data_IF_004007974150
#
_entry.id   IF_004007974150
#
_cell.length_a   1.000
_cell.length_b   1.000
_cell.length_c   1.000
_cell.angle_alpha   90.00
_cell.angle_beta   90.00
_cell.angle_gamma   90.00
#
_symmetry.space_group_name_H-M   'P 1'
#
loop_
_entity.id
_entity.type
_entity.pdbx_description
1 polymer ?
#
# COMPACT_ATOMS: atom_id res chain seq x y z
N UNK A 1 -67.87 -10.98 -25.41
CA UNK A 1 -67.35 -12.38 -25.83
C UNK A 1 -66.07 -12.39 -24.93
N UNK A 2 -65.93 -13.65 -24.07
CA UNK A 2 -66.55 -14.71 -23.97
C UNK A 2 -65.95 -15.84 -25.15
N UNK A 3 -64.74 -16.47 -24.24
CA UNK A 3 -64.21 -17.89 -24.71
C UNK A 3 -63.20 -18.25 -24.80
N UNK A 4 -61.77 -18.83 -23.98
CA UNK A 4 -62.44 -19.74 -23.44
C UNK A 4 -61.06 -21.12 -23.57
N UNK A 5 -60.43 -21.42 -22.64
CA UNK A 5 -59.88 -22.96 -22.82
C UNK A 5 -58.57 -23.08 -24.45
N UNK A 6 -57.64 -23.72 -23.88
CA UNK A 6 -57.50 -25.20 -23.26
C UNK A 6 -55.63 -25.35 -23.23
N UNK A 7 -54.64 -25.44 -21.99
CA UNK A 7 -53.87 -26.91 -21.63
C UNK A 7 -53.60 -27.43 -22.47
N UNK A 8 -51.90 -27.90 -23.00
CA UNK A 8 -51.53 -29.41 -22.52
C UNK A 8 -50.07 -29.26 -21.93
N UNK A 9 -50.38 -29.95 -20.79
CA UNK A 9 -48.77 -30.04 -20.11
C UNK A 9 -48.63 -31.58 -20.77
N UNK A 10 -47.53 -31.66 -20.99
CA UNK A 10 -46.66 -32.91 -20.54
C UNK A 10 -45.16 -32.77 -20.60
N UNK A 11 -44.85 -33.09 -19.22
CA UNK A 11 -43.44 -34.10 -19.00
C UNK A 11 -42.53 -33.92 -19.90
N UNK A 12 -41.31 -33.70 -19.74
CA UNK A 12 -40.34 -34.67 -19.82
C UNK A 12 -38.64 -34.52 -18.98
N UNK A 13 -38.77 -34.80 -17.84
CA UNK A 13 -37.46 -34.62 -17.20
C UNK A 13 -36.48 -36.13 -18.11
N UNK A 14 -35.03 -35.42 -17.95
CA UNK A 14 -34.42 -36.37 -18.21
C UNK A 14 -33.02 -35.99 -17.26
N UNK A 15 -33.12 -36.99 -16.31
CA UNK A 15 -31.88 -37.26 -15.39
C UNK A 15 -31.03 -37.90 -16.40
N UNK A 16 -29.53 -37.38 -16.49
CA UNK A 16 -28.30 -37.83 -16.75
C UNK A 16 -27.60 -38.90 -15.44
N UNK A 17 -27.62 -39.82 -15.40
CA UNK A 17 -27.03 -40.76 -14.40
C UNK A 17 -26.28 -41.08 -14.84
N UNK A 18 -25.28 -41.27 -15.10
CA UNK A 18 -23.74 -41.83 -15.35
C UNK A 18 -23.15 -42.81 -13.91
N UNK A 19 -22.88 -43.81 -14.77
CA UNK A 19 -22.41 -45.16 -13.23
C UNK A 19 -20.94 -44.84 -12.52
N UNK A 20 -20.68 -45.10 -11.11
CA UNK A 20 -19.82 -45.23 -10.69
C UNK A 20 -19.84 -46.84 -11.26
N UNK A 21 -17.63 -46.87 -11.85
CA UNK A 21 -17.01 -47.81 -11.50
C UNK A 21 -15.91 -48.15 -11.16
N UNK A 22 -16.06 -48.73 -9.97
CA UNK A 22 -15.29 -49.05 -8.85
C UNK A 22 -14.15 -49.54 -9.51
N UNK A 23 -12.81 -49.41 -9.02
CA UNK A 23 -11.76 -50.07 -9.01
C UNK A 23 -10.96 -50.13 -7.58
N UNK A 24 -11.55 -50.86 -7.02
CA UNK A 24 -10.41 -50.84 -5.80
C UNK A 24 -9.16 -51.96 -6.59
N UNK A 25 -7.70 -51.24 -6.27
CA UNK A 25 -6.56 -51.72 -6.50
C UNK A 25 -5.16 -50.63 -6.39
N UNK A 26 -4.53 -50.82 -5.28
CA UNK A 26 -3.11 -49.92 -4.96
C UNK A 26 -3.37 -49.04 -4.45
N UNK A 27 -2.38 -48.99 -2.80
CA UNK A 27 -1.88 -47.97 -2.42
C UNK A 27 -0.92 -47.45 -2.83
N UNK A 28 -0.83 -46.25 -3.25
CA UNK A 28 0.00 -45.13 -3.06
C UNK A 28 -0.14 -44.13 -1.95
N UNK A 29 0.33 -43.91 -1.19
CA UNK A 29 0.52 -43.00 0.03
C UNK A 29 1.15 -42.04 -0.74
N UNK A 30 0.36 -41.47 -1.86
CA UNK A 30 0.82 -40.08 -2.47
C UNK A 30 0.37 -39.51 -1.17
N UNK A 31 1.41 -38.68 -0.29
CA UNK A 31 1.62 -37.70 0.12
C UNK A 31 1.18 -36.55 -0.76
N UNK A 32 -0.12 -35.90 -0.70
CA UNK A 32 -0.51 -34.85 -0.91
C UNK A 32 0.48 -33.93 -0.51
N UNK A 33 1.66 -33.67 -1.36
CA UNK A 33 2.22 -32.58 -0.73
C UNK A 33 1.26 -31.35 -0.60
N UNK A 34 0.71 -30.59 0.75
CA UNK A 34 0.15 -30.09 1.06
C UNK A 34 0.33 -28.46 0.43
N UNK A 35 -0.20 -27.83 -0.40
CA UNK A 35 -0.40 -26.82 -1.13
C UNK A 35 0.81 -26.17 0.15
N UNK A 36 1.77 -25.71 -0.11
CA UNK A 36 2.35 -24.81 1.23
C UNK A 36 1.30 -23.54 0.94
N UNK A 37 1.19 -22.68 2.32
CA UNK A 37 0.61 -22.06 2.41
C UNK A 37 1.33 -20.68 2.00
N UNK A 38 1.26 -19.88 1.12
CA UNK A 38 2.03 -18.89 0.68
C UNK A 38 1.35 -17.48 1.49
N UNK A 39 2.12 -16.67 1.46
CA UNK A 39 1.69 -15.14 2.75
C UNK A 39 1.00 -14.51 1.16
N UNK A 40 -0.30 -13.94 1.23
CA UNK A 40 -0.62 -13.37 0.04
C UNK A 40 -0.57 -12.15 0.31
N UNK A 41 -0.44 -11.62 0.91
CA UNK A 41 -0.27 -9.81 0.87
C UNK A 41 0.35 -8.80 1.55
N UNK A 42 1.58 -9.71 2.31
CA UNK A 42 2.80 -8.72 2.22
C UNK A 42 3.30 -8.21 1.24
N UNK A 43 3.52 -6.88 0.77
CA UNK A 43 4.06 -6.56 -0.58
C UNK A 43 5.38 -7.21 -0.74
N UNK A 44 5.25 -7.62 -2.04
CA UNK A 44 5.98 -8.93 -2.51
C UNK A 44 7.41 -8.13 -3.07
N UNK A 45 8.31 -9.36 -2.76
CA UNK A 45 9.35 -8.97 -2.76
C UNK A 45 10.59 -8.64 -1.91
N UNK A 46 10.24 -8.95 -0.77
CA UNK A 46 11.17 -8.62 0.52
C UNK A 46 11.59 -9.39 1.17
N UNK A 47 13.15 -10.12 0.75
CA UNK A 47 13.78 -11.23 1.63
C UNK A 47 13.40 -12.43 1.46
N UNK A 48 12.69 -12.70 0.12
CA UNK A 48 11.72 -13.73 -0.70
C UNK A 48 10.94 -14.27 0.36
N UNK A 49 10.41 -13.74 1.05
CA UNK A 49 8.94 -13.75 1.91
C UNK A 49 9.00 -14.92 2.77
N UNK A 50 10.00 -15.46 3.21
CA UNK A 50 9.82 -16.40 3.95
C UNK A 50 9.35 -16.80 5.53
N UNK A 51 9.39 -15.42 6.46
CA UNK A 51 9.07 -15.34 7.27
C UNK A 51 7.49 -15.00 7.56
N UNK A 52 6.61 -13.86 6.62
CA UNK A 52 5.27 -14.09 6.53
C UNK A 52 4.73 -15.50 6.35
N UNK A 53 4.83 -16.37 5.51
CA UNK A 53 5.49 -17.81 4.61
C UNK A 53 5.40 -18.45 6.03
N UNK A 54 6.29 -18.51 6.88
CA UNK A 54 6.32 -19.71 8.15
C UNK A 54 5.37 -19.04 8.83
N UNK A 55 5.06 -17.47 9.52
CA UNK A 55 3.52 -17.38 9.97
C UNK A 55 2.49 -17.96 9.70
N UNK A 56 2.19 -17.48 8.38
CA UNK A 56 0.96 -17.98 8.08
C UNK A 56 0.79 -20.12 7.62
N UNK A 57 2.05 -20.53 7.76
CA UNK A 57 1.96 -21.80 7.63
C UNK A 57 1.48 -22.10 9.27
N UNK A 58 1.97 -21.56 9.92
CA UNK A 58 1.52 -22.29 11.56
C UNK A 58 0.36 -21.39 11.84
N UNK A 59 0.31 -20.30 11.42
CA UNK A 59 -1.37 -19.43 12.00
C UNK A 59 -2.08 -19.48 10.35
N UNK A 60 -2.69 -20.28 9.61
CA UNK A 60 -3.58 -20.23 8.87
C UNK A 60 -4.73 -19.27 8.64
N UNK A 61 -5.28 -19.08 9.89
CA UNK A 61 -6.29 -17.98 10.36
C UNK A 61 -5.83 -16.72 9.98
N UNK A 62 -4.67 -16.38 10.04
CA UNK A 62 -4.32 -15.19 9.88
C UNK A 62 -3.83 -14.28 8.49
N UNK A 63 -3.88 -15.70 7.66
CA UNK A 63 -3.89 -15.29 5.76
C UNK A 63 -4.50 -14.08 5.12
N UNK A 64 -4.24 -12.93 5.01
CA UNK A 64 -4.90 -11.73 4.37
C UNK A 64 -5.68 -10.58 5.23
N UNK A 65 -4.95 -11.19 6.51
CA UNK A 65 -5.18 -10.28 7.78
C UNK A 65 -4.19 -9.51 7.79
N UNK A 66 -4.21 -8.39 9.13
CA UNK A 66 -3.13 -7.23 9.10
C UNK A 66 -1.99 -8.26 9.77
N UNK A 67 -1.98 -8.72 10.06
CA UNK A 67 -1.07 -10.05 10.51
C UNK A 67 0.06 -10.47 9.61
N UNK A 68 -0.97 -10.67 7.97
CA UNK A 68 -0.07 -10.98 7.27
C UNK A 68 0.96 -10.04 6.87
N UNK A 69 1.44 -9.47 7.23
CA UNK A 69 2.48 -8.35 6.97
C UNK A 69 3.55 -8.45 7.38
N UNK A 70 5.20 -7.09 7.04
CA UNK A 70 6.03 -6.65 7.82
C UNK A 70 5.60 -6.29 9.23
N UNK A 71 4.50 -5.95 9.65
CA UNK A 71 4.54 -5.15 11.19
C UNK A 71 4.66 -6.30 12.15
N UNK A 72 3.92 -7.94 11.43
CA UNK A 72 4.14 -8.61 13.12
C UNK A 72 5.29 -8.68 13.37
N UNK A 73 6.55 -9.01 12.75
CA UNK A 73 7.72 -8.71 12.74
C UNK A 73 8.48 -7.69 13.34
N UNK A 74 7.88 -6.39 12.19
CA UNK A 74 8.82 -5.74 12.18
C UNK A 74 7.77 -4.07 13.21
N UNK A 75 9.29 -3.48 13.68
CA UNK A 75 8.21 -2.31 14.18
C UNK A 75 8.34 -1.24 13.20
N UNK A 76 7.19 0.10 12.93
CA UNK A 76 7.30 0.91 12.46
C UNK A 76 8.12 2.40 13.60
N UNK A 77 8.61 3.06 13.32
CA UNK A 77 9.04 4.35 14.20
C UNK A 77 8.02 3.92 15.20
N UNK A 78 8.73 4.30 16.41
CA UNK A 78 7.73 4.92 18.17
C UNK A 78 8.51 5.80 18.32
N UNK A 79 7.68 7.19 18.45
CA UNK A 79 7.83 8.28 19.17
C UNK A 79 7.22 7.90 20.70
N UNK A 80 7.55 8.54 21.68
CA UNK A 80 7.23 8.48 22.76
C UNK A 80 6.65 7.54 22.93
N UNK A 81 6.98 6.41 23.01
CA UNK A 81 6.28 4.83 23.22
C UNK A 81 4.63 4.54 22.38
N UNK A 82 4.46 5.44 20.95
CA UNK A 82 3.51 5.07 19.91
C UNK A 82 4.46 4.68 18.95
N UNK A 83 3.05 4.52 17.68
CA UNK A 83 3.76 4.27 16.24
C UNK A 83 3.68 5.40 15.54
N UNK A 84 5.10 6.06 15.27
CA UNK A 84 5.02 7.51 14.46
C UNK A 84 4.98 7.08 12.77
N UNK A 85 5.46 5.86 12.63
CA UNK A 85 5.29 5.68 10.96
C UNK A 85 4.89 3.87 11.28
N UNK A 86 5.04 3.52 9.74
CA UNK A 86 4.61 2.24 9.18
C UNK A 86 6.17 1.31 9.03
N UNK A 87 5.95 0.51 9.34
CA UNK A 87 7.12 -0.88 9.60
C UNK A 87 8.13 -0.68 8.16
N UNK A 88 7.62 -0.78 7.08
CA UNK A 88 7.73 -0.70 5.66
C UNK A 88 8.90 0.70 5.56
N UNK A 89 8.32 2.03 5.88
CA UNK A 89 9.12 3.30 6.08
C UNK A 89 10.08 3.20 6.75
N UNK A 90 9.86 2.72 8.02
CA UNK A 90 11.13 2.97 9.03
C UNK A 90 12.04 1.78 8.29
N UNK A 91 12.05 0.77 8.11
CA UNK A 91 13.21 -0.44 7.56
C UNK A 91 13.66 0.25 6.23
N UNK A 92 13.07 0.59 5.13
CA UNK A 92 13.79 1.78 4.33
C UNK A 92 14.53 2.69 4.46
N UNK A 93 14.21 3.37 5.87
CA UNK A 93 14.68 4.36 5.77
C UNK A 93 16.32 4.01 6.72
N UNK A 94 16.56 2.85 8.03
CA UNK A 94 17.51 2.87 8.26
C UNK A 94 17.79 1.56 7.30
N UNK A 95 17.17 0.99 6.24
CA UNK A 95 18.18 0.28 5.98
C UNK A 95 18.94 0.65 4.23
N UNK A 96 17.84 1.53 3.64
CA UNK A 96 18.24 1.81 2.06
C UNK A 96 18.26 3.52 2.35
N UNK A 97 17.89 4.59 3.13
CA UNK A 97 17.41 5.85 2.85
C UNK A 97 17.99 6.60 4.33
N UNK A 98 19.33 7.03 4.56
CA UNK A 98 19.90 7.65 5.86
C UNK A 98 21.07 8.64 5.73
N UNK A 99 21.58 8.87 6.86
CA UNK A 99 23.31 9.40 7.02
C UNK A 99 23.81 8.24 7.27
N UNK A 100 23.32 7.41 8.07
CA UNK A 100 24.07 6.43 8.68
C UNK A 100 23.66 5.20 7.69
N UNK A 101 23.43 5.02 6.58
CA UNK A 101 23.22 4.01 5.45
C UNK A 101 24.37 2.99 5.54
N UNK A 102 24.30 1.55 6.16
CA UNK A 102 25.53 0.42 6.40
C UNK A 102 26.01 0.48 7.44
N UNK A 103 25.69 1.78 8.59
CA UNK A 103 25.77 1.29 9.87
C UNK A 103 24.74 0.36 11.15
N UNK A 104 23.24 0.51 10.21
CA UNK A 104 22.14 -0.18 10.66
C UNK A 104 22.48 -1.68 10.65
N UNK A 105 21.63 -2.69 11.38
CA UNK A 105 21.50 -4.03 11.17
C UNK A 105 19.78 -4.30 11.07
N UNK A 106 19.46 -5.32 10.35
CA UNK A 106 17.90 -5.93 10.16
C UNK A 106 17.34 -5.92 11.41
N UNK A 107 18.14 -6.37 12.60
CA UNK A 107 18.16 -6.65 13.82
C UNK A 107 17.00 -5.22 14.41
N UNK A 108 17.50 -3.67 14.10
CA UNK A 108 17.17 -2.68 14.57
C UNK A 108 15.89 -2.35 14.41
N UNK A 109 15.29 -3.25 13.01
CA UNK A 109 13.81 -2.88 12.43
C UNK A 109 13.02 -4.22 12.79
N UNK A 110 13.37 -4.55 13.94
CA UNK A 110 12.67 -6.02 14.44
C UNK A 110 12.14 -5.38 15.90
N UNK A 111 10.55 -5.88 15.86
CA UNK A 111 9.38 -5.47 17.17
C UNK A 111 10.26 -6.98 18.21
N UNK A 112 9.89 -6.93 19.83
CA UNK A 112 10.29 -7.83 20.65
C UNK A 112 9.76 -9.40 19.67
N UNK A 113 8.82 -9.47 19.43
CA UNK A 113 8.78 -10.57 18.65
C UNK A 113 9.43 -11.28 17.62
N UNK A 114 9.62 -9.99 16.34
CA UNK A 114 10.48 -10.46 15.47
C UNK A 114 11.74 -10.84 16.08
N UNK A 115 12.35 -10.17 17.13
CA UNK A 115 13.89 -10.45 17.66
C UNK A 115 13.64 -11.75 18.36
N UNK A 116 12.16 -12.22 19.27
CA UNK A 116 12.42 -13.68 19.83
C UNK A 116 12.34 -14.75 18.79
N UNK A 117 11.59 -14.12 17.52
CA UNK A 117 11.88 -15.31 16.32
C UNK A 117 13.21 -15.38 16.02
N UNK A 118 13.54 -14.63 15.37
CA UNK A 118 15.13 -14.36 15.26
C UNK A 118 16.18 -15.15 15.81
N UNK A 119 16.09 -14.83 16.92
CA UNK A 119 16.84 -15.71 18.51
C UNK A 119 16.23 -17.50 17.95
N UNK A 120 15.38 -17.51 17.98
CA UNK A 120 14.84 -18.76 17.97
C UNK A 120 15.36 -19.12 16.95
N UNK A 121 15.96 -18.99 16.29
CA UNK A 121 16.22 -19.16 14.76
C UNK A 121 15.56 -19.40 13.47
N UNK A 122 14.60 -18.70 13.33
CA UNK A 122 13.88 -17.94 12.11
C UNK A 122 13.76 -18.89 11.06
N UNK A 123 12.65 -19.91 11.87
CA UNK A 123 11.59 -20.54 11.07
C UNK A 123 10.50 -21.53 12.04
N UNK A 124 9.75 -22.41 11.31
CA UNK A 124 8.76 -22.84 11.80
C UNK A 124 8.28 -23.81 13.27
N UNK A 125 9.79 -23.39 13.37
CA UNK A 125 9.85 -24.46 14.81
C UNK A 125 10.12 -23.42 16.27
N UNK A 126 11.24 -22.30 15.45
CA UNK A 126 11.25 -20.89 16.19
C UNK A 126 9.52 -20.67 16.65
N UNK A 127 8.89 -20.12 15.88
CA UNK A 127 7.69 -19.79 15.62
C UNK A 127 6.92 -20.24 17.35
N UNK A 128 7.04 -22.12 16.84
CA UNK A 128 6.35 -23.04 17.82
C UNK A 128 6.95 -22.63 19.09
N UNK A 129 8.34 -22.36 19.15
CA UNK A 129 9.05 -22.42 20.55
C UNK A 129 8.85 -21.16 21.44
N UNK A 130 8.56 -19.97 20.62
CA UNK A 130 8.22 -18.33 21.02
C UNK A 130 6.38 -18.72 21.57
N UNK A 131 5.93 -19.43 20.89
CA UNK A 131 4.61 -19.18 21.03
C UNK A 131 4.31 -18.98 22.22
N UNK A 132 4.28 -19.51 23.66
CA UNK A 132 4.08 -19.15 25.21
C UNK A 132 4.71 -18.08 25.30
N UNK A 133 5.70 -17.21 25.05
CA UNK A 133 6.28 -16.02 25.47
C UNK A 133 5.21 -15.01 25.46
N UNK A 134 5.80 -13.80 26.06
CA UNK A 134 5.19 -12.42 26.15
C UNK A 134 6.18 -11.87 26.00
N UNK A 135 6.84 -11.53 24.68
CA UNK A 135 7.36 -11.16 23.64
C UNK A 135 7.89 -9.74 23.88
N UNK A 136 6.63 -8.95 24.14
CA UNK A 136 6.88 -7.71 24.24
C UNK A 136 6.25 -7.00 25.98
N UNK A 137 6.05 -7.78 26.30
CA UNK A 137 5.97 -7.81 28.04
C UNK A 137 4.10 -7.32 28.58
N UNK A 138 3.80 -7.45 27.85
CA UNK A 138 2.11 -6.66 28.05
C UNK A 138 1.12 -7.46 28.67
N UNK A 139 1.72 -8.74 29.12
CA UNK A 139 1.02 -10.09 29.83
C UNK A 139 0.26 -10.97 28.87
N UNK A 140 0.50 -10.83 27.80
CA UNK A 140 0.12 -11.69 26.63
C UNK A 140 0.22 -12.71 26.33
N UNK A 141 0.53 -14.18 26.16
CA UNK A 141 1.54 -14.87 25.30
C UNK A 141 1.35 -14.48 23.46
N UNK A 142 2.04 -14.81 23.13
CA UNK A 142 2.67 -14.38 21.09
C UNK A 142 1.40 -15.09 20.75
N UNK A 143 0.91 -16.23 21.11
CA UNK A 143 -0.37 -17.41 20.34
C UNK A 143 -1.62 -16.91 20.65
N UNK A 144 -1.41 -15.89 21.86
CA UNK A 144 -3.05 -15.55 22.11
C UNK A 144 -3.29 -14.56 21.55
N UNK A 145 -2.23 -13.43 21.12
CA UNK A 145 -2.27 -12.07 20.33
C UNK A 145 -2.32 -12.70 18.69
N UNK A 146 -1.52 -13.36 18.36
CA UNK A 146 -1.73 -13.68 17.01
C UNK A 146 -3.51 -14.20 16.51
N UNK A 147 -3.88 -14.83 17.79
CA UNK A 147 -5.19 -15.76 17.20
C UNK A 147 -6.50 -14.45 17.20
N UNK A 148 -6.37 -13.66 18.37
CA UNK A 148 -7.01 -12.58 18.58
C UNK A 148 -6.57 -11.30 17.60
N UNK A 149 -5.55 -11.00 16.26
CA UNK A 149 -5.20 -10.21 15.05
C UNK A 149 -4.50 -9.41 15.97
N UNK A 150 -3.75 -9.29 16.86
CA UNK A 150 -3.53 -8.62 17.63
C UNK A 150 -1.71 -8.75 17.05
N UNK A 151 -0.60 -7.97 16.94
CA UNK A 151 0.61 -7.81 16.85
C UNK A 151 1.69 -8.33 18.12
N UNK A 152 2.13 -9.70 18.36
CA UNK A 152 2.60 -9.81 19.50
C UNK A 152 4.29 -9.25 19.76
N UNK A 153 4.40 -7.98 19.18
CA UNK A 153 5.71 -7.80 19.18
C UNK A 153 5.13 -6.18 19.74
N UNK A 154 4.77 -5.61 19.90
CA UNK A 154 3.34 -4.60 20.23
C UNK A 154 2.69 -4.11 21.68
N UNK A 155 3.49 -3.75 22.50
CA UNK A 155 2.51 -4.22 23.64
C UNK A 155 1.29 -2.57 23.99
N UNK A 156 1.20 -1.85 22.79
CA UNK A 156 0.16 -1.07 22.22
C UNK A 156 -1.08 -1.68 21.53
N UNK A 157 -0.58 -3.40 21.17
CA UNK A 157 -2.06 -3.88 20.11
C UNK A 157 -1.76 -5.04 21.36
N UNK A 158 -3.15 -5.72 21.59
CA UNK A 158 -3.00 -6.87 22.63
C UNK A 158 -5.03 -6.88 22.40
N UNK A 159 -5.19 -7.62 23.08
CA UNK A 159 -6.54 -9.00 23.14
C UNK A 159 -7.39 -7.77 24.23
N UNK A 160 -8.72 -7.71 23.58
CA UNK A 160 -10.12 -6.96 23.68
C UNK A 160 -10.01 -5.32 23.81
N UNK A 161 -8.77 -4.85 23.16
CA UNK A 161 -8.79 -3.50 22.88
C UNK A 161 -10.07 -3.26 21.86
N UNK A 162 -10.52 -1.94 21.49
CA UNK A 162 -11.65 -1.96 20.86
C UNK A 162 -10.81 -1.51 19.04
N UNK A 163 -11.32 -1.55 18.46
CA UNK A 163 -10.92 -0.96 17.19
C UNK A 163 -11.14 0.74 17.21
N UNK A 164 -10.81 0.84 16.41
CA UNK A 164 -10.34 2.54 16.41
C UNK A 164 -11.63 2.98 15.66
N UNK A 165 -12.43 3.92 15.85
CA UNK A 165 -13.37 4.82 15.25
C UNK A 165 -12.92 5.38 13.57
N UNK A 166 -13.64 4.71 12.69
CA UNK A 166 -13.53 4.66 11.58
C UNK A 166 -14.42 6.33 11.05
N UNK A 167 -13.74 6.80 10.25
CA UNK A 167 -15.42 7.51 9.35
C UNK A 167 -15.15 7.22 7.96
N UNK A 168 -16.28 6.83 7.07
CA UNK A 168 -15.98 6.56 5.72
C UNK A 168 -16.42 7.91 4.59
N UNK A 169 -15.93 8.09 3.80
CA UNK A 169 -15.87 8.98 2.57
C UNK A 169 -16.18 8.23 1.44
N UNK A 170 -17.04 8.42 0.62
CA UNK A 170 -17.48 8.24 -0.57
C UNK A 170 -16.54 9.12 -1.75
N UNK A 171 -16.26 8.55 -2.64
CA UNK A 171 -15.53 9.49 -4.10
C UNK A 171 -16.69 10.37 -4.43
N UNK A 172 -17.92 10.40 -3.90
CA UNK A 172 -18.90 10.96 -4.48
C UNK A 172 -18.65 12.32 -3.60
N UNK A 173 -18.49 12.19 -2.04
CA UNK A 173 -17.94 13.58 -1.01
C UNK A 173 -16.81 13.98 -1.49
N UNK A 174 -15.97 13.33 -1.65
CA UNK A 174 -14.79 13.76 -1.81
C UNK A 174 -15.02 14.68 -3.26
N UNK A 175 -15.66 14.01 -3.95
CA UNK A 175 -15.47 15.11 -5.60
C UNK A 175 -16.37 16.14 -5.69
N UNK A 176 -17.30 15.98 -4.26
CA UNK A 176 -17.93 17.17 -3.91
C UNK A 176 -17.39 18.38 -3.05
N UNK A 177 -16.53 17.81 -2.78
CA UNK A 177 -15.13 18.93 -2.04
C UNK A 177 -14.08 19.93 -2.82
N UNK A 178 -14.09 20.73 -2.15
CA UNK A 178 -13.38 21.94 -3.29
C UNK A 178 -11.91 20.98 -3.77
N UNK A 179 -12.15 20.96 -5.43
CA UNK A 179 -11.06 20.19 -6.15
C UNK A 179 -9.43 21.08 -6.20
N UNK A 180 -8.70 20.38 -6.29
CA UNK A 180 -7.15 21.12 -6.62
C UNK A 180 -7.12 19.99 -7.62
N UNK A 181 -6.25 21.01 -8.81
CA UNK A 181 -5.51 20.19 -9.77
C UNK A 181 -4.06 20.65 -10.06
N UNK A 182 -3.01 19.97 -10.67
CA UNK A 182 -1.71 20.50 -10.70
C UNK A 182 -1.16 19.08 -11.91
N UNK A 183 -0.14 19.86 -12.41
CA UNK A 183 0.59 19.10 -13.22
C UNK A 183 1.63 19.18 -12.85
N UNK A 184 2.62 17.50 -12.98
CA UNK A 184 4.07 17.87 -12.18
C UNK A 184 4.87 16.37 -12.54
N UNK A 185 5.64 16.50 -12.40
CA UNK A 185 6.86 15.24 -12.67
C UNK A 185 6.89 14.50 -11.13
N UNK A 186 6.31 13.26 -11.82
CA UNK A 186 6.19 11.76 -10.96
C UNK A 186 7.28 11.07 -11.91
N UNK A 187 8.98 10.99 -10.79
CA UNK A 187 9.96 10.40 -11.20
C UNK A 187 10.06 9.09 -10.31
N UNK A 188 10.59 8.10 -11.07
CA UNK A 188 10.65 6.71 -10.30
C UNK A 188 12.44 6.18 -10.55
N UNK A 189 12.48 5.48 -9.24
CA UNK A 189 14.24 5.44 -8.96
C UNK A 189 14.05 4.22 -9.61
N UNK A 190 13.68 3.04 -10.64
CA UNK A 190 13.84 1.75 -11.13
C UNK A 190 13.23 1.70 -12.60
N UNK A 191 12.15 2.53 -12.49
CA UNK A 191 11.01 2.34 -13.89
C UNK A 191 12.41 2.96 -15.47
N UNK A 192 11.41 2.43 -16.33
CA UNK A 192 12.35 3.28 -17.42
C UNK A 192 11.95 4.95 -17.48
N UNK A 193 10.64 4.87 -17.08
CA UNK A 193 9.88 5.90 -17.55
C UNK A 193 9.60 6.47 -16.24
N UNK A 194 9.80 8.36 -16.33
CA UNK A 194 9.02 9.50 -15.28
C UNK A 194 7.92 9.36 -15.92
N UNK A 195 7.34 10.04 -15.38
CA UNK A 195 5.60 10.71 -16.07
C UNK A 195 5.85 12.07 -15.56
N UNK A 196 5.49 12.87 -16.77
CA UNK A 196 4.61 14.04 -16.56
C UNK A 196 2.88 13.92 -16.84
N UNK A 197 2.20 14.20 -15.27
CA UNK A 197 0.89 14.00 -15.43
C UNK A 197 -0.21 15.08 -14.90
N UNK A 198 -1.53 15.36 -15.12
CA UNK A 198 -2.39 16.36 -14.28
C UNK A 198 -2.41 15.31 -13.67
N UNK A 199 -2.38 16.03 -12.25
CA UNK A 199 -4.01 15.04 -10.60
C UNK A 199 -4.67 16.32 -10.96
N UNK A 200 -5.70 15.24 -10.73
CA UNK A 200 -7.33 16.13 -9.80
C UNK A 200 -7.63 15.81 -8.81
N UNK A 201 -8.29 16.48 -7.80
CA UNK A 201 -8.30 15.50 -6.09
C UNK A 201 -9.16 16.98 -5.60
N UNK A 202 -8.87 16.30 -4.11
CA UNK A 202 -8.98 17.30 -2.80
C UNK A 202 -7.33 16.89 -1.56
N UNK A 203 -6.41 18.45 -1.62
CA UNK A 203 -5.88 18.52 -1.22
C UNK A 203 -6.03 17.65 0.50
N UNK A 204 -5.25 17.06 1.19
CA UNK A 204 -5.32 16.46 2.24
C UNK A 204 -5.61 17.01 3.53
N UNK A 205 -5.20 18.34 3.64
CA UNK A 205 -5.22 19.14 4.43
C UNK A 205 -7.02 19.64 4.25
N UNK A 206 -7.24 19.75 3.30
CA UNK A 206 -8.71 20.04 3.10
C UNK A 206 -9.55 19.09 3.79
N UNK A 207 -9.25 17.83 3.14
CA UNK A 207 -10.10 16.82 3.55
C UNK A 207 -10.42 16.66 4.54
N UNK A 208 -9.47 16.95 5.41
CA UNK A 208 -8.91 16.50 7.23
C UNK A 208 -10.02 17.76 7.56
N UNK A 209 -9.80 18.65 7.33
CA UNK A 209 -10.61 19.80 8.03
C UNK A 209 -11.61 19.82 7.79
N UNK A 210 -11.89 18.99 6.46
CA UNK A 210 -13.95 19.19 6.26
C UNK A 210 -14.84 18.27 6.90
N UNK A 211 -13.61 17.03 7.44
CA UNK A 211 -14.13 16.25 8.57
C UNK A 211 -14.36 16.67 9.74
N UNK A 212 -13.79 17.99 9.75
CA UNK A 212 -13.46 18.54 11.52
C UNK A 212 -12.09 17.67 12.13
N UNK A 213 -11.57 16.87 11.89
CA UNK A 213 -10.23 16.27 12.47
C UNK A 213 -8.89 17.39 12.52
N UNK A 214 -8.93 17.59 13.89
CA UNK A 214 -8.23 18.38 14.58
C UNK A 214 -6.78 17.56 14.34
N UNK A 215 -5.54 17.97 13.97
CA UNK A 215 -4.60 17.79 13.75
C UNK A 215 -3.28 18.03 15.31
N UNK A 216 -3.68 18.39 15.91
CA UNK A 216 -2.58 19.44 17.42
C UNK A 216 -2.53 17.97 17.84
N UNK A 217 -1.04 17.75 17.95
CA UNK A 217 -0.38 16.26 18.44
C UNK A 217 -0.28 15.07 17.43
N UNK A 218 -0.77 15.14 15.97
CA UNK A 218 -0.48 14.45 15.00
C UNK A 218 1.15 14.66 15.33
N UNK A 219 1.77 13.28 14.48
CA UNK A 219 2.94 13.18 14.33
C UNK A 219 3.17 12.92 12.63
N UNK A 220 2.14 12.52 12.09
CA UNK A 220 1.68 12.32 10.34
C UNK A 220 0.62 11.77 10.25
N UNK A 221 0.45 11.47 8.86
CA UNK A 221 -0.44 10.10 8.31
C UNK A 221 0.06 9.13 7.86
N UNK A 222 -0.64 8.23 7.39
CA UNK A 222 -0.20 6.56 7.30
C UNK A 222 -1.34 6.30 5.97
N UNK A 223 -0.91 6.78 4.52
CA UNK A 223 -2.09 6.09 3.61
C UNK A 223 -1.82 4.77 2.81
N UNK A 224 -2.89 3.79 2.92
CA UNK A 224 -2.97 2.16 2.96
C UNK A 224 -3.81 1.87 2.09
N UNK A 225 -3.19 0.93 1.29
CA UNK A 225 -3.50 0.59 0.06
C UNK A 225 -3.72 -1.36 0.30
N UNK A 226 -4.71 -1.64 -0.73
CA UNK A 226 -5.26 -2.75 0.11
C UNK A 226 -4.30 -4.22 -0.01
N UNK A 227 -3.36 -3.94 -0.61
CA UNK A 227 -2.04 -4.91 -1.02
C UNK A 227 -1.25 -4.89 0.06
N UNK A 228 -1.69 -3.75 1.23
CA UNK A 228 -0.28 -3.81 2.23
C UNK A 228 1.03 -2.68 1.53
N UNK A 229 0.96 -1.97 0.51
CA UNK A 229 1.50 -0.69 0.53
C UNK A 229 1.17 0.17 1.44
N UNK A 230 2.14 0.96 2.02
CA UNK A 230 1.55 2.25 2.67
C UNK A 230 2.96 3.27 2.43
N UNK A 231 2.01 4.67 3.29
CA UNK A 231 3.47 5.33 3.13
C UNK A 231 3.02 6.20 4.32
N UNK A 232 4.14 6.49 4.85
CA UNK A 232 3.53 7.60 6.08
C UNK A 232 4.59 9.11 6.12
N UNK A 233 3.75 10.12 5.69
CA UNK A 233 3.99 11.69 5.92
C UNK A 233 4.11 12.41 6.82
N UNK A 234 5.12 12.54 7.22
CA UNK A 234 4.90 13.86 8.31
C UNK A 234 4.02 14.88 8.60
N UNK A 235 3.48 15.01 9.62
CA UNK A 235 2.43 16.22 9.92
C UNK A 235 2.96 17.12 9.12
N UNK A 236 3.60 17.79 9.72
CA UNK A 236 4.54 19.09 8.46
C UNK A 236 4.64 19.15 7.19
N UNK A 237 4.44 18.13 6.45
CA UNK A 237 4.29 17.82 4.75
C UNK A 237 2.77 18.39 4.77
N UNK A 238 1.70 17.94 5.40
CA UNK A 238 0.16 17.88 4.98
C UNK A 238 -0.07 19.36 4.76
N UNK A 239 0.60 20.22 5.87
CA UNK A 239 -0.15 22.00 5.29
C UNK A 239 0.85 22.25 4.38
N UNK A 240 1.90 22.30 3.97
CA UNK A 240 3.15 22.64 3.08
C UNK A 240 2.67 22.70 1.86
N UNK A 241 2.90 23.71 1.25
CA UNK A 241 2.78 23.64 -0.38
C UNK A 241 4.51 23.52 -0.73
N UNK A 242 4.61 22.30 -1.89
CA UNK A 242 6.05 21.86 -1.96
C UNK A 242 6.60 22.98 -3.28
N UNK A 243 7.91 22.71 -3.29
CA UNK A 243 8.59 23.63 -3.91
C UNK A 243 8.10 23.85 -5.47
N UNK A 244 8.12 24.92 -5.96
CA UNK A 244 7.77 24.87 -7.30
C UNK A 244 8.74 24.01 -8.49
N UNK A 245 8.27 23.06 -9.02
CA UNK A 245 9.00 22.32 -10.25
C UNK A 245 9.16 22.96 -11.39
N UNK A 246 11.09 22.67 -11.53
CA UNK A 246 11.09 23.27 -13.38
C UNK A 246 10.45 22.00 -14.45
N UNK A 247 9.39 23.03 -15.42
CA UNK A 247 9.64 21.78 -16.80
C UNK A 247 10.60 21.36 -17.58
N UNK A 248 10.54 19.69 -17.82
CA UNK A 248 11.58 19.55 -19.10
C UNK A 248 10.59 18.93 -20.33
N UNK A 249 11.25 19.68 -21.22
CA UNK A 249 10.27 18.80 -22.50
C UNK A 249 11.06 17.77 -23.67
N UNK A 250 10.64 16.90 -24.45
CA UNK A 250 11.15 16.57 -25.51
C UNK A 250 12.73 14.99 -24.49
N UNK A 251 12.49 14.81 -23.78
CA UNK A 251 13.23 13.57 -23.33
C UNK A 251 11.45 11.89 -23.76
N UNK A 252 10.93 12.39 -24.58
CA UNK A 252 10.50 11.04 -25.33
C UNK A 252 10.85 10.52 -26.05
N UNK A 253 10.41 9.30 -26.09
CA UNK A 253 10.90 8.10 -27.28
C UNK A 253 10.66 8.88 -28.50
N UNK A 254 10.14 9.83 -29.06
CA UNK A 254 9.66 10.26 -30.07
C UNK A 254 10.68 11.81 -31.02
N UNK A 255 11.33 12.27 -29.66
CA UNK A 255 12.41 13.27 -29.50
C UNK A 255 13.69 12.31 -29.23
N UNK A 256 14.12 11.55 -28.49
CA UNK A 256 15.17 11.19 -28.15
C UNK A 256 15.34 9.35 -28.99
N UNK A 257 14.46 8.96 -29.53
CA UNK A 257 14.87 7.27 -29.93
C UNK A 257 14.29 6.42 -28.87
N UNK A 258 14.18 5.02 -28.99
CA UNK A 258 13.60 3.96 -27.99
C UNK A 258 15.27 3.87 -26.97
N UNK A 259 15.86 4.27 -26.89
CA UNK A 259 16.86 4.16 -26.32
C UNK A 259 17.36 5.33 -25.49
N UNK A 260 17.00 6.58 -26.05
CA UNK A 260 17.53 7.51 -25.09
C UNK A 260 15.69 8.52 -24.38
N UNK A 261 14.67 8.04 -24.78
CA UNK A 261 13.40 8.47 -24.54
C UNK A 261 12.95 7.88 -22.70
N UNK A 262 12.86 8.78 -21.95
CA UNK A 262 12.59 7.98 -20.60
C UNK A 262 11.49 8.88 -19.85
N UNK A 263 11.04 9.55 -20.63
CA UNK A 263 10.07 10.51 -20.05
C UNK A 263 8.38 10.51 -21.03
N UNK A 264 7.36 10.41 -19.86
CA UNK A 264 5.72 9.76 -20.70
C UNK A 264 5.36 11.75 -20.39
N UNK A 265 4.78 12.36 -21.37
CA UNK A 265 3.88 13.02 -21.51
C UNK A 265 2.96 12.82 -21.79
N UNK A 266 1.52 13.68 -20.84
CA UNK A 266 0.61 13.13 -21.13
C UNK A 266 0.05 14.17 -22.78
N UNK A 267 -1.23 13.33 -23.38
CA UNK A 267 -1.60 13.70 -24.68
C UNK A 267 -1.70 15.14 -24.82
N UNK A 268 -2.63 16.12 -23.90
CA UNK A 268 -3.14 17.03 -23.55
C UNK A 268 -2.07 17.93 -22.65
N UNK A 269 -1.30 18.68 -22.95
CA UNK A 269 -0.35 19.29 -21.96
C UNK A 269 -1.10 20.66 -21.59
N UNK A 270 -0.59 21.38 -20.40
CA UNK A 270 -1.17 22.33 -20.54
C UNK A 270 -0.68 23.79 -20.95
N UNK A 271 -1.24 24.46 -21.11
CA UNK A 271 -0.72 26.01 -22.18
C UNK A 271 0.06 26.49 -21.47
N UNK A 272 1.56 27.18 -22.01
CA UNK A 272 2.38 27.95 -21.54
C UNK A 272 3.65 27.44 -21.10
N UNK A 273 3.49 26.05 -20.88
CA UNK A 273 4.84 25.11 -20.80
C UNK A 273 5.77 25.71 -21.50
N UNK A 274 7.18 25.64 -21.27
CA UNK A 274 8.56 25.85 -21.65
C UNK A 274 9.72 25.02 -20.72
N UNK A 275 10.45 24.66 -21.85
CA UNK A 275 11.39 23.80 -21.40
C UNK A 275 12.22 25.36 -20.14
N UNK A 276 12.84 24.14 -18.98
CA UNK A 276 13.61 24.78 -18.16
C UNK A 276 12.69 26.15 -17.09
N UNK A 277 11.11 25.64 -17.75
CA UNK A 277 10.37 26.98 -17.02
C UNK A 277 9.61 26.31 -15.87
N UNK A 278 9.44 27.35 -15.01
CA UNK A 278 8.65 26.82 -13.81
C UNK A 278 7.27 26.28 -14.01
N UNK A 279 6.68 25.20 -13.61
CA UNK A 279 5.34 24.40 -13.36
C UNK A 279 4.68 25.48 -13.05
N UNK A 280 3.18 26.11 -13.22
CA UNK A 280 2.34 27.48 -13.08
C UNK A 280 1.85 26.38 -11.81
N UNK A 281 1.22 27.36 -10.55
CA UNK A 281 0.08 27.03 -9.14
C UNK A 281 1.05 26.33 -8.17
N UNK A 282 0.00 26.34 -7.37
CA UNK A 282 0.56 25.57 -6.24
C UNK A 282 0.82 23.88 -6.10
N UNK A 283 1.61 23.01 -5.74
CA UNK A 283 1.50 21.47 -5.08
C UNK A 283 1.08 21.62 -4.14
N UNK A 284 0.45 20.22 -3.65
CA UNK A 284 0.04 19.75 -2.76
C UNK A 284 0.05 19.11 -2.72
N UNK A 285 0.16 17.87 -1.32
CA UNK A 285 -0.38 16.40 -0.52
C UNK A 285 -1.82 16.47 -1.27
N UNK A 286 -1.95 15.67 -1.83
CA UNK A 286 -3.06 15.59 -2.34
C UNK A 286 -3.97 14.15 -2.34
N UNK A 287 -5.12 13.88 -2.44
CA UNK A 287 -5.80 12.61 -2.66
C UNK A 287 -6.63 12.88 -4.20
N UNK A 288 -5.87 12.46 -4.86
CA UNK A 288 -6.11 12.09 -6.48
C UNK A 288 -7.23 11.19 -6.94
N UNK A 289 -8.24 11.72 -7.66
CA UNK A 289 -9.12 10.67 -8.38
C UNK A 289 -9.50 10.40 -10.14
N UNK A 290 -8.62 11.55 -10.25
CA UNK A 290 -8.40 11.60 -12.07
C UNK A 290 -6.97 12.13 -11.98
N UNK A 291 -6.92 11.67 -13.48
CA UNK A 291 -5.60 11.90 -14.14
C UNK A 291 -5.28 12.09 -15.22
N UNK A 292 -4.88 12.97 -16.05
CA UNK A 292 -5.19 13.78 -17.32
C UNK A 292 -6.35 13.76 -17.87
N UNK A 293 -7.43 14.46 -16.78
CA UNK A 293 -8.55 14.81 -17.24
C UNK A 293 -9.90 13.40 -17.09
N UNK A 294 -9.55 12.31 -17.01
CA UNK A 294 -10.17 10.86 -16.62
C UNK A 294 -9.94 10.29 -15.57
N UNK A 295 -11.25 9.63 -15.23
CA UNK A 295 -10.85 9.21 -13.47
C UNK A 295 -9.91 8.18 -13.85
N UNK A 296 -9.45 7.69 -12.79
CA UNK A 296 -8.73 6.59 -12.62
C UNK A 296 -8.88 5.24 -12.48
N UNK A 297 -8.25 4.48 -13.68
CA UNK A 297 -8.71 3.30 -13.50
C UNK A 297 -8.40 2.43 -12.14
N UNK A 298 -9.60 1.86 -11.56
CA UNK A 298 -9.73 1.11 -10.32
C UNK A 298 -8.27 0.10 -10.30
N UNK A 299 -7.80 -0.15 -8.89
CA UNK A 299 -6.88 -0.93 -8.60
C UNK A 299 -7.22 -2.24 -8.21
N UNK A 300 -6.61 -3.43 -8.87
CA UNK A 300 -7.18 -4.67 -8.66
C UNK A 300 -5.56 -5.41 -8.72
N UNK A 301 -5.72 -6.73 -7.43
CA UNK A 301 -4.40 -7.25 -7.48
C UNK A 301 -4.44 -8.14 -9.11
N UNK A 302 -3.65 -8.28 -9.63
CA UNK A 302 -3.42 -9.40 -10.63
C UNK A 302 -2.51 -10.60 -9.85
N UNK A 303 -3.40 -11.81 -9.47
CA UNK A 303 -3.13 -13.04 -9.37
C UNK A 303 -1.94 -13.29 -9.82
N UNK A 304 -1.62 -13.55 -11.16
CA UNK A 304 -0.59 -14.19 -11.74
C UNK A 304 1.02 -13.21 -11.64
N UNK A 305 0.78 -11.75 -11.39
CA UNK A 305 1.92 -11.54 -11.14
C UNK A 305 2.15 -11.04 -9.48
N UNK A 306 1.31 -11.54 -8.72
CA UNK A 306 1.20 -10.73 -7.19
C UNK A 306 1.42 -9.64 -7.11
N UNK A 307 0.80 -8.41 -8.20
CA UNK A 307 1.39 -6.96 -8.44
C UNK A 307 -0.29 -6.36 -8.46
N UNK A 308 -0.11 -5.03 -7.79
CA UNK A 308 -1.62 -3.71 -8.08
C UNK A 308 -1.70 -3.61 -9.72
N UNK A 309 -2.61 -3.43 -10.31
CA UNK A 309 -2.69 -3.01 -11.25
C UNK A 309 -3.86 -2.04 -11.15
N UNK A 310 -3.45 -0.87 -12.10
CA UNK A 310 -4.82 0.56 -11.87
C UNK A 310 -3.88 1.22 -10.74
N UNK A 311 -4.70 2.73 -10.71
CA UNK A 311 -4.08 3.42 -9.79
C UNK A 311 -5.08 4.02 -9.07
N UNK A 312 -6.64 3.65 -9.39
CA UNK A 312 -7.41 4.40 -8.75
C UNK A 312 -8.72 3.10 -7.82
N UNK A 313 -9.59 3.61 -7.53
CA UNK A 313 -10.33 5.06 -7.89
C UNK A 313 -9.58 6.62 -6.90
N UNK A 314 -8.83 6.12 -5.92
CA UNK A 314 -8.08 7.21 -5.50
C UNK A 314 -6.59 6.94 -5.44
N UNK A 315 -5.65 8.00 -6.02
CA UNK A 315 -4.39 7.65 -5.34
C UNK A 315 -3.65 9.09 -4.53
N UNK A 316 -2.65 8.87 -3.67
CA UNK A 316 -1.92 9.97 -3.12
C UNK A 316 -0.80 10.39 -4.00
N UNK A 317 -1.14 11.32 -4.37
CA UNK A 317 -0.21 12.48 -4.78
C UNK A 317 0.78 13.29 -4.15
N UNK A 318 1.74 13.05 -3.75
CA UNK A 318 3.32 13.43 -3.57
C UNK A 318 3.98 13.79 -5.05
N UNK A 319 4.29 15.87 -4.27
CA UNK A 319 5.31 16.38 -4.91
C UNK A 319 6.62 16.23 -4.27
N UNK A 320 7.23 16.37 -5.58
CA UNK A 320 8.81 16.41 -5.20
C UNK A 320 9.01 17.65 -3.95
N UNK A 321 9.46 17.09 -2.83
CA UNK A 321 9.90 17.90 -2.02
C UNK A 321 11.36 18.99 -2.13
N UNK A 322 12.14 18.04 -3.20
CA UNK A 322 13.45 18.60 -3.15
C UNK A 322 13.32 18.81 -5.03
N UNK A 323 12.46 19.88 -5.60
CA UNK A 323 12.96 19.94 -7.22
C UNK A 323 13.26 19.25 -7.70
N UNK A 324 13.43 19.01 -8.78
CA UNK A 324 14.30 18.38 -9.82
C UNK A 324 14.03 18.15 -11.18
N UNK A 325 14.66 17.57 -12.12
CA UNK A 325 14.48 17.34 -13.48
C UNK A 325 14.26 16.10 -13.28
N UNK A 326 13.65 15.55 -14.26
CA UNK A 326 13.63 13.89 -14.82
C UNK A 326 14.95 13.00 -15.24
N UNK A 327 15.05 12.31 -14.75
CA UNK A 327 16.12 10.79 -14.81
C UNK A 327 15.96 9.34 -15.12
N UNK A 328 17.15 9.30 -15.80
CA UNK A 328 16.48 7.60 -16.02
C UNK A 328 16.71 6.58 -14.58
N UNK A 329 15.79 5.80 -14.79
CA UNK A 329 15.93 5.22 -13.86
C UNK A 329 17.04 4.03 -13.65
N UNK A 330 16.80 3.40 -12.10
CA UNK A 330 18.61 2.68 -11.84
C UNK A 330 18.34 1.67 -12.84
N UNK A 331 17.45 0.92 -13.67
CA UNK A 331 17.65 -0.67 -14.29
C UNK A 331 17.70 -0.10 -15.98
N UNK A 332 17.90 1.35 -16.42
CA UNK A 332 18.10 1.14 -17.55
C UNK A 332 19.07 2.33 -17.53
N UNK A 333 19.70 2.76 -16.34
CA UNK A 333 21.21 3.84 -16.11
C UNK A 333 22.44 2.95 -15.89
N UNK A 334 24.00 3.53 -16.64
CA UNK A 334 23.97 4.67 -17.04
C UNK A 334 23.89 3.95 -18.60
N UNK A 335 23.38 4.88 -19.45
CA UNK A 335 23.00 4.88 -20.94
C UNK A 335 24.08 5.21 -21.93
N UNK A 336 24.26 4.99 -23.04
CA UNK A 336 25.57 5.61 -23.87
C UNK A 336 25.16 7.28 -24.55
N UNK A 337 24.06 7.56 -24.32
CA UNK A 337 23.74 8.70 -24.40
C UNK A 337 24.79 9.76 -24.27
N UNK A 338 25.10 9.51 -22.84
CA UNK A 338 26.12 10.87 -22.63
C UNK A 338 24.96 12.26 -22.43
N UNK A 339 24.10 12.13 -22.11
CA UNK A 339 22.99 13.60 -21.91
C UNK A 339 23.29 14.09 -20.39
N UNK A 340 23.03 13.52 -19.87
CA UNK A 340 23.58 13.96 -18.15
C UNK A 340 21.82 13.38 -17.83
N UNK A 341 21.59 12.77 -18.13
CA UNK A 341 20.21 12.09 -17.68
C UNK A 341 20.31 10.60 -17.11
N UNK A 342 20.81 10.01 -16.62
CA UNK A 342 21.63 8.92 -15.93
C UNK A 342 21.02 9.26 -14.66
N UNK A 343 20.46 8.30 -13.71
CA UNK A 343 20.22 8.11 -12.60
C UNK A 343 20.92 8.87 -11.35
N UNK A 344 20.42 9.43 -10.94
CA UNK A 344 20.56 10.12 -9.97
C UNK A 344 20.20 9.86 -8.48
N UNK A 345 21.02 9.15 -7.91
CA UNK A 345 20.65 8.50 -6.03
C UNK A 345 20.10 10.05 -5.19
N UNK A 346 20.75 10.98 -5.59
CA UNK A 346 20.48 12.13 -4.88
C UNK A 346 18.91 12.53 -5.45
N UNK A 347 18.53 12.53 -6.55
CA UNK A 347 17.37 12.85 -6.68
C UNK A 347 16.05 12.61 -6.00
N UNK A 348 15.29 13.49 -5.92
CA UNK A 348 13.74 13.05 -5.30
C UNK A 348 12.89 12.22 -6.08
N UNK A 349 12.95 10.59 -6.21
CA UNK A 349 11.97 10.30 -6.72
C UNK A 349 10.61 9.93 -6.12
N UNK A 350 9.62 11.34 -6.18
CA UNK A 350 8.25 11.14 -5.82
C UNK A 350 7.59 9.53 -6.13
N UNK A 351 7.44 8.84 -6.90
CA UNK A 351 6.67 8.57 -8.08
C UNK A 351 6.79 6.90 -6.62
N UNK A 352 7.77 6.80 -6.10
CA UNK A 352 7.40 5.70 -5.09
C UNK A 352 6.90 6.13 -3.87
N UNK A 353 6.73 6.92 -3.32
CA UNK A 353 5.83 7.94 -2.01
C UNK A 353 3.88 7.78 -2.64
N UNK A 354 3.73 7.52 -4.18
CA UNK A 354 2.45 7.70 -4.15
C UNK A 354 1.52 6.23 -4.42
N UNK A 355 0.81 6.49 -3.16
CA UNK A 355 0.06 4.84 -3.32
C UNK A 355 -0.91 4.97 -3.78
N UNK A 356 -1.17 4.04 -4.67
CA UNK A 356 -1.94 3.06 -5.54
C UNK A 356 -3.21 2.74 -4.94
N UNK A 357 -4.09 3.31 -5.40
CA UNK A 357 -5.50 2.21 -5.16
C UNK A 357 -5.50 3.34 -3.54
N UNK A 358 -6.08 4.10 -3.18
CA UNK A 358 -6.26 4.03 -1.33
C UNK A 358 -7.48 3.61 -0.95
N UNK A 359 -6.72 3.22 0.00
CA UNK A 359 -8.60 2.52 0.90
C UNK A 359 -8.63 3.21 2.17
N UNK A 360 -7.60 3.85 2.56
CA UNK A 360 -7.60 4.36 3.98
C UNK A 360 -6.29 5.53 4.29
N UNK A 361 -6.55 6.61 5.28
CA UNK A 361 -5.84 7.49 5.62
C UNK A 361 -5.93 7.12 7.21
N UNK A 362 -4.47 6.77 7.78
CA UNK A 362 -4.53 6.53 9.30
C UNK A 362 -3.95 7.83 9.91
N UNK A 363 -4.58 8.32 10.85
CA UNK A 363 -3.77 9.91 11.51
C UNK A 363 -3.25 9.76 12.32
N UNK A 364 -1.56 9.42 12.30
CA UNK A 364 -0.96 9.19 14.04
C UNK A 364 -0.81 10.16 14.66
N UNK A 365 -0.32 9.66 15.90
CA UNK A 365 -0.31 8.75 16.30
C UNK A 365 -1.65 7.63 16.86
N UNK A 366 -1.66 6.52 17.04
CA UNK A 366 -2.79 6.00 17.08
C UNK A 366 -3.53 6.43 18.54
N UNK A 367 -4.76 6.91 18.90
CA UNK A 367 -5.13 7.20 20.41
C UNK A 367 -4.62 5.74 21.33
N UNK A 368 -4.35 5.97 22.38
CA UNK A 368 -4.43 5.09 23.48
C UNK A 368 -5.31 3.87 23.66
N UNK A 369 -5.02 2.59 23.86
CA UNK A 369 -5.92 1.74 24.13
C UNK A 369 -6.67 0.92 22.97
N UNK A 370 -6.66 2.14 21.50
CA UNK A 370 -7.71 1.53 20.86
C UNK A 370 -6.27 0.32 19.91
N UNK A 371 -7.23 0.29 18.93
CA UNK A 371 -6.26 -1.22 18.18
C UNK A 371 -6.61 -0.64 16.49
N UNK A 372 -6.17 -0.69 15.58
CA UNK A 372 -6.59 -0.65 14.28
C UNK A 372 -7.17 -1.22 13.43
N UNK A 373 -7.77 -0.52 12.28
CA UNK A 373 -8.60 -1.50 11.46
C UNK A 373 -7.91 -2.62 10.42
N UNK A 374 -8.58 -3.92 10.57
CA UNK A 374 -8.09 -4.69 9.89
C UNK A 374 -8.30 -4.61 8.00
N UNK A 375 -7.13 -3.85 7.35
CA UNK A 375 -7.64 -3.00 6.36
C UNK A 375 -7.19 -3.68 5.10
N UNK A 376 -6.21 -5.08 5.73
CA UNK A 376 -6.45 -5.92 5.05
C UNK A 376 -7.01 -7.40 4.54
N UNK A 377 -8.01 -7.25 5.26
CA UNK A 377 -9.29 -8.35 5.49
C UNK A 377 -10.34 -7.62 5.04
N UNK A 378 -10.51 -8.00 3.46
CA UNK A 378 -11.47 -6.90 2.99
C UNK A 378 -11.75 -5.40 2.57
N UNK A 379 -10.12 -5.30 2.32
CA UNK A 379 -10.01 -3.60 2.27
C UNK A 379 -10.19 -3.86 0.72
N UNK A 380 -10.09 -4.58 -0.45
CA UNK A 380 -10.77 -5.12 -1.75
C UNK A 380 -12.20 -4.00 -2.14
N UNK A 381 -12.90 -4.71 -1.08
CA UNK A 381 -14.01 -4.49 -0.97
C UNK A 381 -14.23 -2.75 -0.82
N UNK A 382 -13.66 -1.51 -0.44
CA UNK A 382 -13.52 -0.44 -0.37
C UNK A 382 -13.01 0.14 -1.42
N UNK A 383 -12.30 -0.35 -2.66
CA UNK A 383 -12.03 -0.01 -4.42
C UNK A 383 -13.95 -0.32 -4.83
N UNK A 384 -13.70 -1.40 -4.52
CA UNK A 384 -15.36 -1.84 -5.70
C UNK A 384 -16.48 -0.93 -5.00
N UNK A 385 -16.34 -0.68 -3.89
CA UNK A 385 -17.76 0.75 -3.06
C UNK A 385 -17.32 2.15 -3.55
N UNK A 386 -16.16 2.35 -3.46
CA UNK A 386 -15.39 3.73 -4.06
C UNK A 386 -15.50 4.51 -2.41
N UNK A 387 -14.97 3.49 -1.66
CA UNK A 387 -14.86 4.68 -0.69
C UNK A 387 -13.47 4.25 0.48
N UNK A 388 -13.44 5.84 0.69
CA UNK A 388 -12.29 6.05 1.65
C UNK A 388 -12.03 5.94 2.92
N UNK A 389 -11.58 5.35 3.94
CA UNK A 389 -11.31 5.27 5.24
C UNK A 389 -10.47 6.11 6.29
N UNK A 390 -11.12 6.83 7.23
CA UNK A 390 -10.26 7.78 7.93
C UNK A 390 -10.53 7.05 9.33
N UNK A 391 -9.55 6.95 10.20
CA UNK A 391 -9.04 6.57 11.45
C UNK A 391 -7.84 7.14 12.14
N UNK A 392 -8.15 6.94 13.50
CA UNK A 392 -6.61 7.50 14.54
C UNK A 392 -6.87 8.60 15.24
N UNK A 393 -6.16 9.28 15.31
CA UNK A 393 -5.82 10.46 16.37
C UNK A 393 -6.92 11.50 16.32
N UNK A 394 -7.91 11.78 16.78
CA UNK A 394 -8.83 13.05 16.94
C UNK A 394 -9.91 12.35 15.95
N UNK A 395 -9.99 11.07 15.44
CA UNK A 395 -10.99 10.86 14.52
C UNK A 395 -12.27 10.30 15.60
N UNK A 396 -13.75 11.15 15.39
CA UNK A 396 -14.91 10.67 16.25
C UNK A 396 -16.23 10.46 15.21
#
# INVERSE_FOLDING_TARGET
MQRKKSIFQNNLVTLFLVLLVGIFLGCSEDESEGLKQVSSRAYKGHENDMDANNLVSMYPSILGTRLDDCHTCHTGEVKDGKVASNACDNCHNLMLHGEEVGSHTFTETLNPFGLDYLNAGRNSEALKSIKDKDSDGDGFKNDEEILALRYPGSNLSKPGQAVATLRTVSVDELKAMPSHSQFMLANTSKQQFDDYATFKGVKIKDLLASLGINLAGATGITVIAPDGFMNSVPIETVDKVFPQPMFSSGLDVDTLGQDGGFVNYPKEMPQGLSNGAPIAGEHWLMMAYERDGMPMEPSYLDAAAGKITGEGPLRLVVPQAKAGKPDRGLKYSPTNCNDGYDYDENADHNAGAMVRGVIAIRIDLMPAGVEEFDYMNGGWAYINTNQLIIYGHNVQ
#
